data_IF_631329996489
#
_entry.id   IF_631329996489
#
_cell.length_a   1.000
_cell.length_b   1.000
_cell.length_c   1.000
_cell.angle_alpha   90.00
_cell.angle_beta   90.00
_cell.angle_gamma   90.00
#
_symmetry.space_group_name_H-M   'P 1'
#
loop_
_entity.id
_entity.type
_entity.pdbx_description
1 polymer ?
#
# COMPACT_ATOMS: atom_id res chain seq x y z
N UNK A 1 -9.44 -28.62 -49.17
CA UNK A 1 -8.89 -26.73 -48.68
C UNK A 1 -10.17 -26.03 -47.71
N UNK A 2 -9.71 -26.10 -46.47
CA UNK A 2 -10.70 -25.87 -45.63
C UNK A 2 -9.95 -24.70 -44.55
N UNK A 3 -10.30 -23.07 -44.30
CA UNK A 3 -9.26 -22.30 -43.99
C UNK A 3 -9.83 -22.41 -42.57
N UNK A 4 -9.00 -22.57 -41.54
CA UNK A 4 -8.86 -22.58 -39.97
C UNK A 4 -9.09 -21.50 -39.51
N UNK A 5 -10.44 -20.42 -39.83
CA UNK A 5 -10.11 -19.42 -39.00
C UNK A 5 -9.78 -18.93 -37.70
N UNK A 6 -9.00 -17.97 -37.33
CA UNK A 6 -8.18 -18.00 -36.38
C UNK A 6 -9.39 -17.27 -35.50
N UNK A 7 -10.49 -18.07 -35.11
CA UNK A 7 -11.00 -17.10 -33.66
C UNK A 7 -10.18 -16.85 -32.56
N UNK A 8 -9.31 -15.81 -32.09
CA UNK A 8 -8.69 -15.45 -31.21
C UNK A 8 -10.05 -15.32 -30.62
N UNK A 9 -9.95 -16.19 -29.53
CA UNK A 9 -11.22 -16.08 -28.47
C UNK A 9 -10.92 -14.27 -27.58
N UNK A 10 -11.52 -13.78 -27.46
CA UNK A 10 -11.22 -12.62 -26.44
C UNK A 10 -10.43 -13.14 -24.88
N UNK A 11 -9.48 -12.56 -24.55
CA UNK A 11 -8.94 -13.60 -23.63
C UNK A 11 -9.47 -13.02 -22.59
N UNK A 12 -10.83 -14.25 -22.44
CA UNK A 12 -12.06 -14.60 -21.30
C UNK A 12 -11.15 -14.46 -20.03
N UNK A 13 -9.88 -13.72 -19.12
CA UNK A 13 -9.01 -13.81 -18.57
C UNK A 13 -8.37 -12.21 -18.54
N UNK A 14 -8.95 -11.22 -19.35
CA UNK A 14 -8.30 -9.78 -19.08
C UNK A 14 -9.28 -9.15 -17.89
N UNK A 15 -10.66 -9.08 -17.39
CA UNK A 15 -11.05 -8.24 -16.45
C UNK A 15 -10.01 -8.89 -14.84
N UNK A 16 -9.98 -10.26 -14.89
CA UNK A 16 -9.73 -10.23 -13.49
C UNK A 16 -8.41 -10.07 -13.41
N UNK A 17 -7.59 -10.23 -14.37
CA UNK A 17 -6.15 -9.71 -14.17
C UNK A 17 -5.47 -8.18 -13.80
N UNK A 18 -6.70 -7.30 -14.60
CA UNK A 18 -6.69 -5.81 -14.48
C UNK A 18 -6.94 -5.64 -13.18
N UNK A 19 -8.46 -6.04 -12.53
CA UNK A 19 -8.68 -5.73 -11.09
C UNK A 19 -8.03 -5.95 -10.34
N UNK A 20 -6.58 -7.21 -10.36
CA UNK A 20 -5.55 -6.83 -9.43
C UNK A 20 -4.20 -5.98 -9.94
N UNK A 21 -4.50 -5.19 -11.35
CA UNK A 21 -3.57 -4.18 -11.19
C UNK A 21 -3.65 -2.87 -10.72
N UNK A 22 -4.90 -2.24 -10.89
CA UNK A 22 -5.64 -0.69 -10.60
C UNK A 22 -5.18 -0.45 -9.23
N UNK A 23 -5.53 -1.03 -8.33
CA UNK A 23 -6.27 -0.52 -6.72
C UNK A 23 -4.94 -0.47 -5.57
N UNK A 24 -4.12 -0.16 -5.82
CA UNK A 24 -3.67 0.67 -4.94
C UNK A 24 -2.90 2.25 -5.74
N UNK A 25 -3.66 2.73 -5.56
CA UNK A 25 -3.31 4.45 -6.02
C UNK A 25 -3.39 5.38 -4.61
N UNK A 26 -2.28 4.09 -3.12
CA UNK A 26 -2.02 4.51 -2.10
C UNK A 26 -0.61 5.04 -1.43
N UNK A 27 -0.48 5.61 -1.19
CA UNK A 27 0.87 6.10 -0.23
C UNK A 27 1.24 4.39 -0.30
N UNK A 28 2.29 3.54 -0.61
CA UNK A 28 2.86 2.45 -0.14
C UNK A 28 3.41 2.89 0.87
N UNK A 29 3.14 2.96 2.15
CA UNK A 29 3.59 2.39 3.18
C UNK A 29 4.44 1.15 3.65
N UNK A 30 5.39 1.18 3.66
CA UNK A 30 5.84 -0.20 4.37
C UNK A 30 5.97 -0.17 5.39
N UNK A 31 5.43 -1.50 6.21
CA UNK A 31 4.84 -1.55 7.31
C UNK A 31 6.55 -0.98 8.08
N UNK A 32 7.61 -1.08 8.31
CA UNK A 32 8.90 -0.05 8.37
C UNK A 32 8.85 0.94 8.57
N UNK A 33 7.87 1.56 7.77
CA UNK A 33 7.76 3.06 7.90
C UNK A 33 6.72 3.29 8.41
N UNK A 34 5.83 2.83 8.94
CA UNK A 34 4.94 2.98 9.85
C UNK A 34 5.66 2.65 11.50
N UNK A 35 6.44 1.51 11.56
CA UNK A 35 7.15 1.21 12.92
C UNK A 35 7.95 2.18 13.40
N UNK A 36 8.43 2.84 12.63
CA UNK A 36 9.80 4.10 12.93
C UNK A 36 8.90 5.13 12.92
N UNK A 37 7.78 5.71 12.52
CA UNK A 37 6.65 6.89 12.56
C UNK A 37 6.54 6.51 13.95
N UNK A 38 5.52 5.46 14.40
CA UNK A 38 5.32 4.89 16.11
C UNK A 38 6.12 5.43 16.80
N UNK A 39 7.22 4.86 16.36
CA UNK A 39 8.71 4.85 17.48
C UNK A 39 9.23 6.77 17.99
N UNK A 40 9.06 7.51 17.11
CA UNK A 40 9.37 9.24 16.80
C UNK A 40 8.36 9.59 17.18
N UNK A 41 7.11 9.45 17.80
CA UNK A 41 6.27 10.04 17.96
C UNK A 41 5.91 9.66 19.40
N UNK A 42 6.22 8.39 20.22
CA UNK A 42 6.29 8.03 21.44
C UNK A 42 7.48 8.83 21.83
N UNK A 43 8.85 8.86 21.77
CA UNK A 43 9.81 9.28 21.74
C UNK A 43 9.42 11.40 22.18
N UNK A 44 8.43 11.62 21.37
CA UNK A 44 8.06 12.72 21.44
C UNK A 44 7.22 13.12 22.31
N UNK A 45 6.31 12.43 22.85
CA UNK A 45 5.76 12.44 23.92
C UNK A 45 6.04 12.51 25.06
N UNK A 46 7.16 11.40 25.33
CA UNK A 46 8.16 10.70 26.21
C UNK A 46 8.78 12.68 26.47
N UNK A 47 9.51 13.23 25.92
CA UNK A 47 10.41 14.05 25.52
C UNK A 47 9.22 15.68 26.34
N UNK A 48 8.20 15.69 25.57
CA UNK A 48 7.09 16.58 25.80
C UNK A 48 6.61 16.14 27.11
N UNK A 49 5.96 15.42 27.98
CA UNK A 49 6.13 14.63 29.22
C UNK A 49 6.78 15.35 30.54
N UNK A 50 8.25 14.96 29.74
CA UNK A 50 9.64 15.21 30.87
C UNK A 50 9.25 16.50 30.68
N UNK A 51 9.14 17.68 29.63
CA UNK A 51 9.68 19.14 29.98
C UNK A 51 8.51 19.97 30.76
N UNK A 52 6.94 19.12 30.37
CA UNK A 52 5.82 19.65 30.93
C UNK A 52 5.67 19.00 32.42
N UNK A 53 6.48 17.60 32.68
CA UNK A 53 6.44 17.40 34.14
C UNK A 53 7.36 17.89 35.20
N UNK A 54 8.39 18.28 34.23
CA UNK A 54 9.58 19.35 35.00
C UNK A 54 9.50 20.59 35.17
N UNK A 55 8.39 21.41 34.42
CA UNK A 55 8.04 22.76 34.30
C UNK A 55 7.02 23.01 35.49
N UNK A 56 6.55 22.12 36.30
CA UNK A 56 5.44 22.74 37.59
C UNK A 56 5.91 22.66 38.81
#
# INVERSE_FOLDING_TARGET
MARKDKKTLPASGAGIVRYFNDDTAGVKLSPKQVVIGTIIVALICIALRFTTSVGY
#
